data_IF_365601425431
#
_entry.id   IF_365601425431
#
_cell.length_a   1.000
_cell.length_b   1.000
_cell.length_c   1.000
_cell.angle_alpha   90.00
_cell.angle_beta   90.00
_cell.angle_gamma   90.00
#
_symmetry.space_group_name_H-M   'P 1'
#
loop_
_entity.id
_entity.type
_entity.pdbx_description
1 polymer ?
#
# COMPACT_ATOMS: atom_id res chain seq x y z
N UNK A 1 0.41 5.01 49.07
CA UNK A 1 0.73 6.01 47.98
C UNK A 1 1.51 5.89 46.80
N UNK A 2 3.19 5.67 47.40
CA UNK A 2 4.02 5.27 46.26
C UNK A 2 4.08 3.96 45.71
N UNK A 3 3.41 2.42 46.47
CA UNK A 3 2.58 1.52 45.20
C UNK A 3 1.58 1.79 44.32
N UNK A 4 1.19 2.54 44.87
CA UNK A 4 -0.37 2.80 43.58
C UNK A 4 0.38 3.84 41.93
N UNK A 5 1.18 4.53 42.20
CA UNK A 5 2.27 4.97 41.86
C UNK A 5 2.93 4.31 40.66
N UNK A 6 3.40 3.33 41.64
CA UNK A 6 4.11 2.41 40.74
C UNK A 6 2.96 1.62 39.80
N UNK A 7 2.41 0.83 40.76
CA UNK A 7 1.39 0.29 39.77
C UNK A 7 0.48 0.75 38.30
N UNK A 8 0.49 2.00 38.81
CA UNK A 8 -0.23 2.67 37.55
C UNK A 8 0.76 2.93 36.26
N UNK A 9 2.17 3.44 36.83
CA UNK A 9 3.17 3.36 35.94
C UNK A 9 3.28 2.30 34.86
N UNK A 10 3.56 0.79 35.33
CA UNK A 10 3.14 0.23 34.94
C UNK A 10 2.17 -0.79 34.44
N UNK A 11 1.21 -0.38 34.62
CA UNK A 11 -0.22 -0.83 34.14
C UNK A 11 -0.35 0.34 32.85
N UNK A 12 0.00 1.53 32.74
CA UNK A 12 -0.10 2.25 31.27
C UNK A 12 1.00 2.52 30.53
N UNK A 13 2.58 1.67 31.00
CA UNK A 13 3.16 0.95 29.57
C UNK A 13 2.25 -0.50 28.78
N UNK A 14 1.75 -1.36 29.66
CA UNK A 14 1.35 -2.24 29.00
C UNK A 14 0.21 -1.44 28.24
N UNK A 15 -0.56 -1.02 29.04
CA UNK A 15 -2.29 -0.58 28.13
C UNK A 15 -1.45 -0.05 26.50
N UNK A 16 -0.77 1.24 26.65
CA UNK A 16 -0.28 1.66 25.37
C UNK A 16 1.09 0.45 24.45
N UNK A 17 1.26 -0.50 25.44
CA UNK A 17 1.96 -1.24 24.37
C UNK A 17 0.83 -2.17 23.66
N UNK A 18 0.15 -2.16 24.08
CA UNK A 18 -1.02 -3.35 23.69
C UNK A 18 -1.69 -2.22 22.83
N UNK A 19 -1.87 -1.31 22.79
CA UNK A 19 -2.38 0.24 21.74
C UNK A 19 -1.45 0.18 20.74
N UNK A 20 -0.22 0.43 20.54
CA UNK A 20 0.97 0.24 19.91
C UNK A 20 0.43 -0.88 18.73
N UNK A 21 0.64 -1.78 19.46
CA UNK A 21 0.51 -3.61 18.79
C UNK A 21 -0.62 -3.40 17.73
N UNK A 22 -1.77 -3.13 18.27
CA UNK A 22 -3.37 -3.13 17.73
C UNK A 22 -3.59 -2.20 16.77
N UNK A 23 -3.34 -1.01 16.95
CA UNK A 23 -2.84 0.29 16.07
C UNK A 23 -2.29 -0.24 14.84
N UNK A 24 -1.14 -0.68 14.94
CA UNK A 24 0.17 -0.93 13.51
C UNK A 24 -0.38 -2.14 12.72
N UNK A 25 -1.05 -3.12 13.77
CA UNK A 25 -1.29 -4.57 13.13
C UNK A 25 -2.96 -3.86 11.98
N UNK A 26 -3.75 -2.62 12.32
CA UNK A 26 -4.56 -2.29 12.18
C UNK A 26 -4.46 -1.67 10.38
N UNK A 27 -3.27 -0.73 10.52
CA UNK A 27 -2.91 -0.04 9.34
C UNK A 27 -2.29 -0.97 8.36
N UNK A 28 -1.59 -1.82 9.05
CA UNK A 28 -0.67 -2.99 8.15
C UNK A 28 -2.13 -3.81 7.59
N UNK A 29 -2.85 -4.12 7.80
CA UNK A 29 -4.14 -4.93 7.16
C UNK A 29 -4.91 -4.02 6.35
N UNK A 30 -4.89 -2.93 6.52
CA UNK A 30 -5.61 -2.11 5.79
C UNK A 30 -4.69 -1.62 4.49
N UNK A 31 -3.13 -1.83 4.90
CA UNK A 31 -2.47 -1.72 3.65
C UNK A 31 -2.37 -2.73 2.43
N UNK A 32 -2.79 -4.03 3.30
CA UNK A 32 -2.46 -4.99 2.69
C UNK A 32 -3.93 -5.83 1.97
N UNK A 33 -4.86 -5.79 2.78
CA UNK A 33 -5.52 -5.60 1.70
C UNK A 33 -6.41 -4.16 0.80
N UNK A 34 -5.85 -3.39 0.81
CA UNK A 34 -5.70 -2.17 -0.96
C UNK A 34 -4.66 -2.70 -1.41
N UNK A 35 -3.59 -3.03 -1.07
CA UNK A 35 -2.84 -3.43 -1.86
C UNK A 35 -2.93 -4.63 -3.22
N UNK A 36 -3.99 -5.61 -1.81
CA UNK A 36 -4.59 -6.61 -3.11
C UNK A 36 -5.49 -5.86 -4.04
N UNK A 37 -6.24 -5.22 -3.41
CA UNK A 37 -7.58 -4.37 -4.31
C UNK A 37 -6.56 -4.01 -5.43
N UNK A 38 -5.62 -3.04 -4.81
CA UNK A 38 -4.93 -2.01 -6.26
C UNK A 38 -4.25 -2.73 -7.59
N UNK A 39 -3.86 -4.16 -6.62
CA UNK A 39 -3.05 -5.04 -7.79
C UNK A 39 -4.33 -5.89 -9.14
N UNK A 40 -5.34 -6.46 -7.87
CA UNK A 40 -5.92 -7.09 -8.87
C UNK A 40 -7.09 -5.51 -10.03
N UNK A 41 -7.34 -4.75 -9.77
CA UNK A 41 -7.37 -3.53 -10.44
C UNK A 41 -6.43 -3.20 -11.61
N UNK A 42 -5.05 -3.23 -11.16
CA UNK A 42 -4.45 -3.14 -11.88
C UNK A 42 -4.41 -4.28 -13.66
N UNK A 43 -4.38 -5.31 -12.58
CA UNK A 43 -4.27 -6.68 -13.52
C UNK A 43 -5.60 -6.54 -14.97
N UNK A 44 -6.48 -6.08 -14.33
CA UNK A 44 -7.92 -6.12 -15.24
C UNK A 44 -8.16 -4.69 -16.03
N UNK A 45 -7.00 -3.93 -15.76
CA UNK A 45 -7.31 -2.78 -16.32
C UNK A 45 -6.55 -2.56 -17.88
N UNK A 46 -6.48 -1.79 -18.72
CA UNK A 46 -5.94 -1.79 -20.07
C UNK A 46 -4.65 -1.48 -20.10
N UNK A 47 -3.90 -1.77 -20.52
CA UNK A 47 -2.14 -1.67 -20.44
C UNK A 47 -2.08 -0.53 -21.52
N UNK A 48 -1.45 0.06 -21.64
CA UNK A 48 -1.04 1.39 -22.92
C UNK A 48 -0.27 1.72 -23.34
N UNK A 49 0.91 0.77 -22.33
CA UNK A 49 2.38 1.06 -22.77
C UNK A 49 2.74 -0.12 -23.13
N UNK A 50 3.85 -0.08 -24.72
CA UNK A 50 4.10 -1.07 -25.50
C UNK A 50 5.34 -1.58 -24.23
N UNK A 51 6.07 -1.34 -23.63
CA UNK A 51 7.22 -2.02 -22.56
C UNK A 51 7.05 -1.93 -21.18
N UNK A 52 7.50 -2.40 -20.20
CA UNK A 52 7.13 -2.62 -18.72
C UNK A 52 7.44 -1.46 -17.80
N UNK A 53 7.70 -0.40 -18.63
CA UNK A 53 6.92 1.20 -17.49
C UNK A 53 5.86 1.39 -18.36
N UNK A 54 4.92 1.66 -17.07
CA UNK A 54 3.90 1.94 -16.91
C UNK A 54 3.50 3.28 -17.58
N UNK A 55 2.44 3.85 -17.61
CA UNK A 55 2.36 5.21 -18.56
C UNK A 55 2.13 5.99 -16.96
N UNK A 56 1.77 6.85 -17.31
CA UNK A 56 1.61 8.04 -16.05
C UNK A 56 0.41 7.82 -15.28
N UNK A 57 -0.87 7.79 -16.57
CA UNK A 57 -2.14 7.72 -16.49
C UNK A 57 -2.45 6.29 -15.43
N UNK A 58 -2.03 5.21 -16.38
CA UNK A 58 -2.13 3.84 -15.70
C UNK A 58 -1.26 3.94 -13.99
N UNK A 59 -0.33 4.31 -13.91
CA UNK A 59 0.73 4.23 -12.40
C UNK A 59 -0.40 4.87 -12.03
N UNK A 60 -1.02 6.37 -12.22
CA UNK A 60 -1.87 7.23 -11.37
C UNK A 60 -2.84 6.40 -10.70
N UNK A 61 -3.52 5.71 -11.62
CA UNK A 61 -4.68 5.12 -11.48
C UNK A 61 -4.60 3.87 -10.27
N UNK A 62 -3.57 3.31 -10.47
CA UNK A 62 -3.57 2.03 -9.86
C UNK A 62 -2.84 2.72 -7.75
N UNK A 63 -2.14 3.97 -8.18
CA UNK A 63 -1.53 4.27 -7.13
C UNK A 63 -2.40 4.86 -6.27
N UNK A 64 -3.54 5.72 -7.00
CA UNK A 64 -5.03 6.14 -6.27
C UNK A 64 -5.55 5.11 -5.56
N UNK A 65 -6.19 3.92 -6.30
CA UNK A 65 -6.67 2.88 -5.93
C UNK A 65 -6.02 2.45 -4.49
N UNK A 66 -4.93 2.00 -4.56
CA UNK A 66 -4.36 1.16 -3.26
C UNK A 66 -4.51 2.76 -2.16
N UNK A 67 -4.30 4.56 -2.74
CA UNK A 67 -4.14 5.49 -1.44
C UNK A 67 -5.59 5.47 -1.04
N UNK A 68 -6.26 5.52 -2.07
CA UNK A 68 -7.41 6.22 -1.87
C UNK A 68 -8.91 5.00 -1.35
N UNK A 69 -8.78 3.71 -2.08
CA UNK A 69 -9.41 2.70 -2.82
C UNK A 69 -10.17 3.20 -3.94
N UNK A 70 -10.09 4.29 -4.25
CA UNK A 70 -10.46 4.63 -5.84
C UNK A 70 -9.54 4.98 -6.72
N UNK A 71 -9.51 4.62 -8.01
CA UNK A 71 -9.03 5.39 -9.03
C UNK A 71 -8.87 6.93 -9.72
N UNK A 72 -9.41 7.31 -8.79
CA UNK A 72 -9.32 9.18 -8.35
C UNK A 72 -9.16 9.48 -7.06
N UNK A 73 -8.31 10.12 -6.89
CA UNK A 73 -7.92 11.09 -6.12
C UNK A 73 -8.92 11.40 -5.03
N UNK A 74 -8.90 11.27 -3.82
CA UNK A 74 -10.23 11.17 -2.87
C UNK A 74 -9.27 12.31 -1.45
N UNK A 75 -10.00 12.75 -0.62
CA UNK A 75 -9.70 13.61 0.41
C UNK A 75 -9.04 13.16 1.61
N UNK A 76 -9.11 11.51 1.72
CA UNK A 76 -8.85 10.79 2.90
C UNK A 76 -7.92 9.84 2.44
N UNK A 77 -6.69 9.36 2.80
CA UNK A 77 -6.12 8.05 2.53
C UNK A 77 -6.43 6.91 3.14
N UNK A 78 -6.39 6.09 3.21
CA UNK A 78 -6.83 4.51 3.53
C UNK A 78 -6.03 4.28 4.92
N UNK A 79 -4.69 5.05 4.84
CA UNK A 79 -3.60 4.95 6.08
C UNK A 79 -3.06 6.29 6.05
N UNK A 80 -2.70 6.78 7.75
CA UNK A 80 -2.35 8.02 7.79
C UNK A 80 -1.50 8.41 7.28
N UNK A 81 -0.92 9.59 6.35
CA UNK A 81 -0.13 10.06 5.50
C UNK A 81 0.53 9.43 4.46
N UNK A 82 -0.12 8.20 3.97
CA UNK A 82 0.00 7.36 2.79
C UNK A 82 -0.27 8.55 1.73
N UNK A 83 0.50 8.30 0.51
CA UNK A 83 0.88 9.19 -0.61
C UNK A 83 0.93 8.30 -1.90
N UNK A 84 0.31 8.08 -2.71
CA UNK A 84 0.72 7.85 -4.26
C UNK A 84 2.49 7.83 -4.39
N UNK A 85 2.97 8.48 -3.50
CA UNK A 85 5.18 8.22 -4.08
C UNK A 85 5.16 6.96 -2.90
N UNK A 86 4.67 6.71 -1.87
CA UNK A 86 4.49 5.20 -1.09
C UNK A 86 4.30 3.86 -1.93
N UNK A 87 3.92 4.24 -3.07
CA UNK A 87 3.06 3.01 -4.02
C UNK A 87 4.34 2.61 -5.34
N UNK A 88 4.73 1.26 -5.29
CA UNK A 88 5.45 0.98 -6.39
C UNK A 88 5.01 0.13 -7.65
N UNK A 89 4.44 0.52 -8.79
CA UNK A 89 4.02 -0.49 -9.69
C UNK A 89 5.12 -0.82 -10.47
N UNK A 90 4.80 -2.12 -10.90
CA UNK A 90 5.67 -3.04 -11.84
C UNK A 90 5.04 -3.71 -12.40
N UNK A 91 5.57 -3.96 -13.79
CA UNK A 91 4.97 -4.97 -14.59
C UNK A 91 6.10 -5.27 -15.19
N UNK A 92 5.49 -6.95 -15.56
CA UNK A 92 6.66 -7.59 -16.22
C UNK A 92 5.89 -8.31 -16.96
N UNK A 93 7.21 -8.41 -18.39
CA UNK A 93 6.54 -9.33 -19.66
C UNK A 93 7.13 -10.40 -19.71
N UNK A 94 6.48 -11.41 -20.55
CA UNK A 94 7.20 -11.89 -21.10
C UNK A 94 6.30 -12.35 -22.74
N UNK A 95 7.06 -12.71 -23.58
CA UNK A 95 7.64 -13.03 -25.03
C UNK A 95 6.54 -11.62 -25.44
N UNK A 96 7.38 -10.44 -25.16
CA UNK A 96 6.40 -9.03 -25.49
C UNK A 96 5.07 -8.63 -24.85
N UNK A 97 4.45 -9.06 -24.02
CA UNK A 97 3.15 -9.28 -23.45
C UNK A 97 3.05 -9.07 -22.43
N UNK A 98 2.26 -8.24 -21.51
CA UNK A 98 2.42 -8.22 -20.39
C UNK A 98 1.71 -9.21 -20.02
N UNK A 99 2.68 -9.80 -18.47
CA UNK A 99 2.22 -11.21 -18.39
C UNK A 99 1.55 -10.99 -16.59
N UNK A 100 2.48 -10.10 -15.91
CA UNK A 100 1.97 -10.20 -13.75
C UNK A 100 2.11 -8.64 -14.16
N UNK A 101 1.29 -8.17 -12.89
CA UNK A 101 1.63 -7.00 -11.92
C UNK A 101 1.78 -7.00 -11.04
N UNK A 102 2.66 -6.25 -10.36
CA UNK A 102 2.84 -6.02 -8.92
C UNK A 102 2.90 -4.98 -8.14
N UNK A 103 2.25 -4.60 -7.45
CA UNK A 103 2.06 -3.27 -6.11
C UNK A 103 2.74 -3.94 -5.33
N UNK A 104 3.15 -2.79 -4.90
CA UNK A 104 3.79 -2.71 -3.51
C UNK A 104 3.87 -1.54 -2.80
N UNK A 105 3.95 -1.45 -1.31
CA UNK A 105 4.10 0.24 -0.67
C UNK A 105 5.56 -0.33 -0.43
N UNK A 106 6.20 0.89 -0.65
CA UNK A 106 7.04 1.15 -0.90
C UNK A 106 7.50 2.53 0.48
N UNK A 107 8.82 2.45 1.35
CA UNK A 107 9.26 3.50 2.27
C UNK A 107 8.12 3.93 3.02
N UNK A 108 7.16 3.75 3.77
CA UNK A 108 5.77 3.63 4.33
C UNK A 108 6.05 3.94 5.77
N UNK A 109 6.37 4.43 6.55
CA UNK A 109 6.28 4.78 8.25
C UNK A 109 4.68 4.71 9.03
N UNK A 110 4.85 4.04 9.61
CA UNK A 110 3.54 3.98 10.34
C UNK A 110 4.33 4.53 12.07
N UNK A 111 3.68 5.67 12.74
CA UNK A 111 3.92 6.54 13.76
C UNK A 111 2.87 6.41 15.06
N UNK A 112 3.47 5.03 16.01
CA UNK A 112 3.04 5.27 16.98
C UNK A 112 3.40 6.11 17.97
N UNK A 113 2.90 5.10 19.38
CA UNK A 113 3.43 6.35 20.56
C UNK A 113 4.76 5.80 20.77
N UNK A 114 4.81 4.52 20.88
CA UNK A 114 6.13 4.23 21.46
C UNK A 114 7.84 3.99 20.66
N UNK A 115 7.33 4.33 19.11
CA UNK A 115 7.93 4.04 18.27
C UNK A 115 7.37 4.02 16.60
N UNK A 116 8.48 4.17 15.69
CA UNK A 116 7.96 3.84 14.43
C UNK A 116 8.22 2.73 13.56
N UNK A 117 7.42 2.10 12.94
CA UNK A 117 8.00 0.95 11.94
C UNK A 117 7.68 1.36 10.58
N UNK A 118 8.84 1.27 9.83
CA UNK A 118 9.19 2.15 8.44
C UNK A 118 8.96 0.31 7.59
N UNK A 119 8.05 0.29 6.89
CA UNK A 119 7.77 -0.19 6.04
C UNK A 119 8.60 -0.23 4.50
N UNK A 120 9.33 -1.35 4.27
CA UNK A 120 9.91 -1.45 3.15
C UNK A 120 9.85 -2.61 2.04
N UNK A 121 9.23 -2.23 1.15
CA UNK A 121 8.73 -3.11 -0.47
C UNK A 121 7.20 -3.95 0.62
N UNK A 122 7.04 -3.89 1.57
CA UNK A 122 5.72 -4.64 2.01
C UNK A 122 4.51 -3.66 2.60
N UNK A 123 3.61 -3.79 2.53
CA UNK A 123 2.85 -5.43 1.71
C UNK A 123 2.95 -5.00 0.33
N UNK A 124 3.11 -6.51 -0.34
CA UNK A 124 3.09 -6.70 -1.55
C UNK A 124 2.46 -7.80 -2.24
N UNK A 125 1.85 -7.24 -3.42
CA UNK A 125 0.77 -8.34 -4.39
C UNK A 125 1.19 -8.40 -5.80
N UNK A 126 1.37 -9.31 -6.01
CA UNK A 126 0.90 -9.58 -7.46
C UNK A 126 0.04 -10.65 -7.95
N UNK A 127 -0.57 -10.02 -9.39
CA UNK A 127 -1.39 -11.07 -9.62
C UNK A 127 -0.77 -10.70 -11.19
N UNK A 128 -1.54 -12.18 -12.24
CA UNK A 128 -1.29 -12.25 -13.53
C UNK A 128 -2.43 -10.92 -14.03
N UNK A 129 -1.63 -10.54 -15.20
CA UNK A 129 -2.30 -9.69 -15.95
C UNK A 129 -3.34 -10.39 -17.09
N UNK A 130 -4.36 -9.78 -16.52
CA UNK A 130 -5.87 -10.47 -17.35
C UNK A 130 -6.51 -9.12 -18.46
N UNK A 131 -6.08 -8.64 -18.86
CA UNK A 131 -6.74 -6.75 -19.15
C UNK A 131 -6.03 -6.68 -20.08
N UNK A 132 -7.09 -5.92 -21.26
CA UNK A 132 -6.71 -5.42 -22.88
C UNK A 132 -5.03 -5.05 -22.55
N UNK A 133 -4.18 -5.43 -23.52
CA UNK A 133 -3.31 -4.48 -23.94
C UNK A 133 -3.57 -3.80 -25.17
N UNK A 134 -3.45 -2.35 -25.14
CA UNK A 134 -3.65 -1.82 -26.11
C UNK A 134 -2.71 -0.41 -26.23
N UNK A 135 -1.27 -1.05 -26.45
CA UNK A 135 0.07 -0.07 -26.57
C UNK A 135 -0.28 1.54 -27.29
N UNK A 136 -0.61 2.51 -26.89
CA UNK A 136 -0.60 3.82 -27.14
C UNK A 136 0.83 4.33 -28.13
N UNK A 137 1.15 4.05 -29.37
CA UNK A 137 2.13 4.29 -30.62
C UNK A 137 2.34 5.82 -30.16
N UNK A 138 3.19 6.38 -29.71
CA UNK A 138 3.07 8.00 -29.53
C UNK A 138 4.57 8.12 -30.40
#
# INVERSE_FOLDING_TARGET
MLEFALAWAVLFQVLGGVYQFGYTYYVYNSLENNTRAAARYAAGRTYDSVNATPTSTYRTAVQNMLVYGQPTASAQPVAPNLTPANVRVTVAFSRNVPSQVTVEVFDYTINGIFGRLTLRNKPKASFPYIGRWSPVNN
#
